data_IF_943873835758
#
_entry.id   IF_943873835758
#
_cell.length_a   1.000
_cell.length_b   1.000
_cell.length_c   1.000
_cell.angle_alpha   90.00
_cell.angle_beta   90.00
_cell.angle_gamma   90.00
#
_symmetry.space_group_name_H-M   'P 1'
#
loop_
_entity.id
_entity.type
_entity.pdbx_description
1 polymer ?
#
# COMPACT_ATOMS: atom_id res chain seq x y z
N UNK A 1 12.51 25.00 8.32
CA UNK A 1 13.32 24.61 6.85
C UNK A 1 12.26 24.65 5.86
N UNK A 2 12.90 25.02 4.60
CA UNK A 2 12.01 24.34 3.31
C UNK A 2 11.78 23.48 2.86
N UNK A 3 11.31 22.87 3.62
CA UNK A 3 11.34 21.23 3.47
C UNK A 3 11.58 20.27 2.39
N UNK A 4 12.21 19.42 1.78
CA UNK A 4 12.00 18.64 1.31
C UNK A 4 10.48 17.94 0.87
N UNK A 5 9.98 17.82 -0.22
CA UNK A 5 8.42 17.39 -0.03
C UNK A 5 7.70 16.01 0.64
N UNK A 6 7.35 16.16 1.86
CA UNK A 6 7.06 15.05 2.73
C UNK A 6 6.49 14.24 2.21
N UNK A 7 6.86 12.68 2.69
CA UNK A 7 6.31 11.67 1.97
C UNK A 7 5.59 10.62 3.44
N UNK A 8 4.51 10.01 3.26
CA UNK A 8 3.96 9.49 3.98
C UNK A 8 3.14 7.90 3.69
N UNK A 9 3.20 7.72 3.92
CA UNK A 9 3.14 5.64 3.64
C UNK A 9 2.26 5.24 4.67
N UNK A 10 1.03 4.59 4.50
CA UNK A 10 -0.51 4.30 5.03
C UNK A 10 -0.76 3.23 4.70
N UNK A 11 -0.77 2.33 5.12
CA UNK A 11 -1.10 1.03 5.21
C UNK A 11 -2.82 1.01 5.30
N UNK A 12 -3.97 0.54 4.80
CA UNK A 12 -5.29 1.14 4.80
C UNK A 12 -6.28 0.02 4.17
N UNK A 13 -7.25 -0.15 4.70
CA UNK A 13 -8.07 -0.99 4.42
C UNK A 13 -9.90 -0.58 3.92
N UNK A 14 -10.43 -1.18 3.33
CA UNK A 14 -11.47 -0.48 2.95
C UNK A 14 -12.65 0.37 4.18
N UNK A 15 -13.16 1.39 3.86
CA UNK A 15 -13.35 1.97 4.85
C UNK A 15 -12.69 2.75 5.43
N UNK A 16 -11.74 2.60 5.71
CA UNK A 16 -10.37 3.67 5.97
C UNK A 16 -10.08 4.89 6.20
N UNK A 17 -9.89 5.99 7.20
CA UNK A 17 -9.98 7.22 6.87
C UNK A 17 -8.75 7.89 6.90
N UNK A 18 -7.87 8.32 6.41
CA UNK A 18 -6.42 8.74 6.25
C UNK A 18 -6.61 10.20 6.33
N UNK A 19 -5.90 11.08 6.73
CA UNK A 19 -5.51 12.45 6.59
C UNK A 19 -3.80 12.65 6.29
N UNK A 20 -3.11 14.00 5.60
CA UNK A 20 -1.76 14.38 5.50
C UNK A 20 -1.55 15.62 6.21
N UNK A 21 -1.04 15.77 7.42
CA UNK A 21 -0.70 17.45 7.85
C UNK A 21 -0.12 18.69 6.94
N UNK A 22 -0.39 18.58 5.36
CA UNK A 22 -0.40 19.19 4.72
C UNK A 22 -1.70 19.57 3.55
N UNK A 23 -2.52 18.92 4.45
CA UNK A 23 -3.88 19.12 3.87
C UNK A 23 -4.50 20.50 4.30
N UNK A 24 -4.23 21.64 3.80
CA UNK A 24 -4.44 22.92 4.66
C UNK A 24 -5.79 23.38 4.29
N UNK A 25 -6.60 22.67 3.11
CA UNK A 25 -7.36 23.15 2.35
C UNK A 25 -8.98 22.96 2.90
N UNK A 26 -9.43 21.77 3.59
CA UNK A 26 -10.80 21.42 4.33
C UNK A 26 -10.42 20.53 5.26
N UNK A 27 -9.56 20.32 5.81
CA UNK A 27 -9.64 19.39 6.67
C UNK A 27 -10.05 18.11 6.97
N UNK A 28 -11.04 17.65 5.62
CA UNK A 28 -11.51 16.27 5.56
C UNK A 28 -10.45 15.58 5.47
N UNK A 29 -10.95 14.23 5.87
CA UNK A 29 -10.00 12.91 5.42
C UNK A 29 -10.40 12.09 4.49
N UNK A 30 -9.12 11.65 3.61
CA UNK A 30 -9.30 10.95 2.64
C UNK A 30 -10.33 9.40 3.28
N UNK A 31 -10.96 9.15 2.46
CA UNK A 31 -12.13 7.56 2.99
C UNK A 31 -11.46 6.33 2.20
N UNK A 32 -10.86 5.31 2.31
CA UNK A 32 -10.87 4.12 0.96
C UNK A 32 -12.07 4.05 1.49
N UNK A 33 -12.74 3.89 -0.47
CA UNK A 33 -13.78 3.04 -0.72
C UNK A 33 -14.24 1.79 -1.06
N UNK A 34 -13.11 1.53 -2.30
CA UNK A 34 -12.80 0.29 -2.85
C UNK A 34 -11.34 0.11 -2.88
N UNK A 35 -11.51 -1.37 -2.57
CA UNK A 35 -9.69 -2.21 -3.14
C UNK A 35 -9.92 -2.44 -4.17
N UNK A 36 -9.67 -2.82 -5.27
CA UNK A 36 -9.70 -3.42 -6.39
C UNK A 36 -8.39 -4.18 -6.69
N UNK A 37 -8.02 -5.11 -6.44
CA UNK A 37 -6.58 -5.93 -6.21
C UNK A 37 -6.65 -7.07 -7.13
N UNK A 38 -7.77 -7.12 -8.50
CA UNK A 38 -7.60 -8.19 -9.34
C UNK A 38 -7.06 -9.18 -8.91
N UNK A 39 -6.94 -10.23 -8.23
CA UNK A 39 -6.13 -10.96 -7.49
C UNK A 39 -7.16 -12.68 -8.47
N UNK A 40 -6.10 -13.14 -9.10
CA UNK A 40 -6.89 -14.43 -9.59
C UNK A 40 -7.17 -15.06 -8.70
N UNK A 41 -8.44 -15.82 -9.45
CA UNK A 41 -9.37 -16.61 -8.06
C UNK A 41 -8.47 -17.97 -7.56
N UNK A 42 -7.74 -18.47 -8.71
CA UNK A 42 -7.25 -20.41 -8.18
C UNK A 42 -5.46 -18.91 -8.99
N UNK A 43 -4.50 -19.87 -8.11
CA UNK A 43 -3.22 -19.53 -7.92
C UNK A 43 -2.25 -20.45 -7.81
N UNK A 44 -1.44 -20.93 -9.08
CA UNK A 44 -1.25 -22.31 -9.01
C UNK A 44 0.73 -21.72 -9.17
N UNK A 45 1.60 -22.34 -8.07
CA UNK A 45 2.69 -22.13 -7.57
C UNK A 45 3.80 -23.02 -8.26
N UNK A 46 3.57 -23.83 -9.67
CA UNK A 46 4.51 -24.08 -10.24
C UNK A 46 4.26 -23.24 -11.16
N UNK A 47 3.53 -22.22 -11.86
CA UNK A 47 3.18 -21.41 -12.99
C UNK A 47 3.33 -20.32 -12.60
N UNK A 48 4.79 -19.88 -12.00
CA UNK A 48 5.07 -18.41 -11.73
C UNK A 48 5.02 -17.51 -13.11
N UNK A 49 4.52 -17.75 -13.98
CA UNK A 49 4.18 -17.02 -15.47
C UNK A 49 2.83 -17.17 -15.39
N UNK A 50 1.91 -17.30 -14.61
CA UNK A 50 1.05 -16.25 -14.60
C UNK A 50 1.00 -15.70 -13.06
N UNK A 51 1.06 -14.28 -13.56
CA UNK A 51 1.08 -13.56 -12.23
C UNK A 51 -0.04 -13.64 -11.60
N UNK A 52 -0.45 -13.18 -10.25
CA UNK A 52 -1.27 -13.09 -9.15
C UNK A 52 -2.55 -12.41 -9.87
N UNK A 53 -1.89 -11.60 -10.68
CA UNK A 53 -2.86 -10.36 -11.13
C UNK A 53 -3.50 -10.90 -12.47
N UNK A 54 -5.07 -10.14 -12.73
CA UNK A 54 -5.11 -10.21 -14.09
C UNK A 54 -5.20 -9.04 -14.26
N UNK A 55 -5.02 -7.62 -13.69
CA UNK A 55 -4.93 -6.00 -14.09
C UNK A 55 -4.02 -5.54 -12.57
N UNK A 56 -3.96 -4.33 -12.96
CA UNK A 56 -3.21 -3.62 -12.23
C UNK A 56 -4.18 -3.05 -10.75
N UNK A 57 -3.59 -3.35 -9.35
CA UNK A 57 -4.28 -3.20 -8.52
C UNK A 57 -4.54 -1.67 -8.50
N UNK A 58 -5.72 -0.89 -7.97
CA UNK A 58 -5.88 0.03 -7.76
C UNK A 58 -6.73 0.46 -6.30
N UNK A 59 -6.94 1.39 -6.00
CA UNK A 59 -7.27 2.07 -4.36
C UNK A 59 -8.78 3.42 -5.09
N UNK A 60 -10.07 2.54 -4.50
CA UNK A 60 -10.79 4.41 -5.26
C UNK A 60 -10.38 4.72 -3.51
N UNK A 61 -10.70 6.46 -3.47
CA UNK A 61 -11.01 6.94 -2.49
C UNK A 61 -11.97 8.13 -2.76
N UNK A 62 -12.48 8.49 -1.31
CA UNK A 62 -13.37 9.55 -1.60
C UNK A 62 -12.62 11.20 -0.99
N UNK A 63 -12.95 12.05 -1.09
CA UNK A 63 -12.47 13.20 -0.56
C UNK A 63 -13.28 14.10 -0.99
N UNK A 64 -14.48 14.55 0.14
CA UNK A 64 -15.79 15.11 0.01
C UNK A 64 -16.73 14.24 -0.83
N UNK A 65 -17.21 15.38 -1.92
CA UNK A 65 -17.88 14.74 -3.13
C UNK A 65 -17.08 14.34 -4.22
N UNK A 66 -15.72 14.12 -4.11
CA UNK A 66 -14.66 13.86 -5.40
C UNK A 66 -14.22 12.28 -5.31
N UNK A 67 -14.00 11.66 -5.94
CA UNK A 67 -13.66 10.27 -5.89
C UNK A 67 -12.21 10.46 -6.90
N UNK A 68 -11.57 9.02 -6.14
CA UNK A 68 -10.09 9.34 -7.04
C UNK A 68 -9.92 7.78 -7.29
N UNK A 69 -9.31 7.36 -8.57
CA UNK A 69 -8.26 5.92 -8.31
C UNK A 69 -7.14 5.85 -8.45
N UNK A 70 -6.55 5.87 -7.75
CA UNK A 70 -4.80 5.35 -8.14
C UNK A 70 -4.00 3.84 -7.82
N UNK A 71 -3.55 3.11 -9.03
CA UNK A 71 -2.53 2.45 -9.06
C UNK A 71 -1.50 2.21 -8.72
N UNK A 72 -0.66 0.94 -9.00
CA UNK A 72 1.05 1.22 -9.16
C UNK A 72 1.40 2.21 -9.97
N UNK A 73 0.86 2.08 -11.32
CA UNK A 73 1.41 3.26 -12.32
C UNK A 73 0.85 3.74 -13.57
N UNK A 74 0.47 4.65 -13.53
CA UNK A 74 1.56 5.64 -13.12
C UNK A 74 0.75 6.12 -11.56
N UNK A 75 1.40 7.28 -10.75
CA UNK A 75 1.15 7.80 -9.55
C UNK A 75 -0.10 8.70 -9.90
N UNK A 76 -0.97 8.73 -9.43
CA UNK A 76 -2.15 10.03 -9.57
C UNK A 76 -2.12 10.87 -8.73
N UNK A 77 -1.88 12.17 -9.31
CA UNK A 77 -1.97 13.28 -8.21
C UNK A 77 -3.29 14.00 -7.94
N UNK A 78 -3.67 14.26 -6.99
CA UNK A 78 -4.70 14.85 -6.89
C UNK A 78 -4.59 15.25 -5.14
N UNK A 79 -5.55 16.67 -5.42
CA UNK A 79 -5.40 17.90 -4.35
C UNK A 79 -3.83 18.37 -3.41
N UNK A 80 -2.81 18.37 -4.82
CA UNK A 80 -1.56 19.03 -4.47
C UNK A 80 -0.56 17.82 -4.03
N UNK A 81 -1.38 16.39 -3.73
CA UNK A 81 -0.77 15.41 -3.45
C UNK A 81 -0.21 14.60 -4.23
N UNK A 82 0.80 13.89 -4.58
CA UNK A 82 0.81 12.20 -5.28
C UNK A 82 0.61 10.83 -4.47
N UNK A 83 -0.33 10.41 -5.11
CA UNK A 83 -1.07 9.17 -4.62
C UNK A 83 -0.18 7.76 -5.56
N UNK A 84 0.48 7.02 -4.56
CA UNK A 84 1.01 5.84 -5.13
C UNK A 84 0.96 4.65 -4.64
N UNK A 85 0.10 3.72 -5.19
CA UNK A 85 0.08 2.29 -4.87
C UNK A 85 1.46 1.26 -5.01
N UNK A 86 1.71 1.28 -3.51
CA UNK A 86 3.67 0.52 -3.15
C UNK A 86 3.30 -0.86 -3.41
N UNK A 87 1.80 -1.68 -2.43
CA UNK A 87 1.60 -2.94 -1.90
C UNK A 87 0.35 -3.22 -2.13
N UNK A 88 -0.15 -4.26 -1.84
CA UNK A 88 -1.37 -4.67 -1.41
C UNK A 88 -1.82 -6.30 -1.28
N UNK A 89 -2.36 -6.89 -0.44
CA UNK A 89 -3.14 -8.17 0.18
C UNK A 89 -3.98 -7.70 0.44
N UNK A 90 -4.11 -9.54 1.13
CA UNK A 90 -5.59 -9.53 2.50
C UNK A 90 -4.96 -9.39 3.36
N UNK A 91 -6.20 -9.39 4.50
CA UNK A 91 -5.55 -9.54 5.54
C UNK A 91 -7.26 -10.17 6.28
N UNK A 92 -6.78 -11.59 6.66
CA UNK A 92 -7.27 -12.05 7.82
C UNK A 92 -7.85 -11.40 8.59
N UNK A 93 -9.57 -11.43 9.34
CA UNK A 93 -9.78 -10.67 10.27
C UNK A 93 -9.17 -11.67 11.59
N UNK A 94 -8.98 -11.56 12.75
CA UNK A 94 -9.26 -12.58 14.31
C UNK A 94 -9.99 -11.56 15.61
N UNK A 95 -10.28 -12.91 15.92
CA UNK A 95 -11.14 -12.49 17.19
C UNK A 95 -10.29 -13.29 18.14
N UNK A 96 -10.04 -13.02 19.55
CA UNK A 96 -9.71 -13.56 20.67
C UNK A 96 -10.57 -13.47 21.60
N UNK A 97 -10.71 -14.56 22.25
CA UNK A 97 -11.75 -14.58 23.15
C UNK A 97 -11.11 -15.14 24.28
N UNK A 98 -11.50 -14.80 25.50
CA UNK A 98 -10.91 -15.43 26.86
C UNK A 98 -12.06 -15.93 27.82
N UNK A 99 -12.62 -17.30 28.03
CA UNK A 99 -14.07 -17.69 28.84
C UNK A 99 -15.07 -16.77 28.17
N UNK A 100 -15.02 -17.49 27.12
CA UNK A 100 -15.98 -16.81 26.06
C UNK A 100 -16.17 -15.10 25.63
N UNK A 101 -15.57 -14.34 26.30
CA UNK A 101 -15.90 -12.96 26.37
C UNK A 101 -14.46 -12.72 25.36
N UNK A 102 -15.05 -11.57 23.98
CA UNK A 102 -13.91 -10.87 22.71
C UNK A 102 -13.35 -9.87 23.51
N UNK A 103 -11.86 -9.94 24.03
CA UNK A 103 -10.63 -9.63 24.09
C UNK A 103 -9.90 -9.27 23.49
N UNK A 104 -10.22 -9.12 21.96
CA UNK A 104 -8.92 -8.52 20.97
C UNK A 104 -9.80 -8.98 19.63
N UNK A 105 -9.71 -7.66 19.25
CA UNK A 105 -10.00 -8.06 17.46
C UNK A 105 -9.60 -7.40 16.52
N UNK A 106 -9.02 -7.71 15.43
CA UNK A 106 -8.11 -7.21 14.48
C UNK A 106 -7.89 -7.86 13.13
N UNK A 107 -6.85 -7.26 12.34
CA UNK A 107 -6.97 -8.05 10.82
C UNK A 107 -5.36 -8.55 11.31
N UNK A 108 -4.94 -9.12 9.97
CA UNK A 108 -3.21 -9.75 9.64
C UNK A 108 -2.99 -9.36 8.86
N UNK A 109 -2.24 -8.40 8.08
CA UNK A 109 -1.94 -7.75 7.38
C UNK A 109 -0.71 -8.74 6.04
N UNK A 110 -1.54 -9.63 5.62
CA UNK A 110 -0.63 -10.61 4.78
C UNK A 110 -0.35 -10.78 3.67
N UNK A 111 1.56 -10.94 3.30
CA UNK A 111 1.22 -10.70 2.04
C UNK A 111 0.97 -11.37 1.42
N UNK A 112 0.67 -11.73 -0.26
CA UNK A 112 0.01 -12.79 -0.75
C UNK A 112 1.47 -13.54 -1.70
N UNK A 113 2.74 -12.69 -1.84
CA UNK A 113 3.45 -12.87 -2.27
C UNK A 113 5.13 -13.55 -1.38
N UNK A 114 5.88 -14.23 -1.29
CA UNK A 114 5.67 -15.85 -2.17
C UNK A 114 4.17 -16.15 -1.68
N UNK A 115 3.26 -16.85 -2.09
CA UNK A 115 2.24 -17.71 -1.50
C UNK A 115 2.82 -19.04 0.09
N UNK A 116 2.49 -19.10 0.72
CA UNK A 116 3.01 -19.80 1.53
C UNK A 116 3.92 -19.16 2.89
N UNK A 117 4.69 -17.99 2.36
CA UNK A 117 4.74 -17.12 3.38
C UNK A 117 3.78 -17.12 4.80
N UNK A 118 4.98 -17.40 5.84
CA UNK A 118 4.09 -17.03 7.04
C UNK A 118 4.33 -15.69 7.52
N UNK A 119 3.42 -14.94 8.16
CA UNK A 119 3.50 -14.24 8.66
C UNK A 119 3.36 -14.46 10.42
N UNK A 120 3.32 -13.23 10.94
CA UNK A 120 3.51 -13.51 12.45
C UNK A 120 3.07 -12.28 13.21
N UNK A 121 2.57 -12.59 14.13
CA UNK A 121 1.65 -11.45 15.17
C UNK A 121 1.96 -11.41 16.13
N UNK A 122 2.48 -10.55 17.36
CA UNK A 122 2.46 -11.40 19.23
C UNK A 122 1.16 -10.42 19.57
N UNK A 123 0.56 -11.02 20.48
CA UNK A 123 -0.89 -10.63 21.02
C UNK A 123 -0.32 -10.01 22.40
N UNK A 124 -0.79 -8.43 21.83
CA UNK A 124 -0.08 -7.84 23.07
C UNK A 124 -0.67 -7.99 24.94
N UNK A 125 0.20 -7.96 25.71
CA UNK A 125 0.18 -7.92 27.27
C UNK A 125 -0.27 -10.06 26.90
N UNK A 126 0.13 -10.61 26.40
CA UNK A 126 0.28 -12.33 26.58
C UNK A 126 1.30 -12.90 25.62
N UNK A 127 1.97 -14.39 26.15
CA UNK A 127 2.62 -14.95 25.92
C UNK A 127 2.52 -15.31 24.74
N UNK A 128 1.69 -15.07 23.75
CA UNK A 128 1.60 -16.03 22.40
C UNK A 128 2.09 -15.19 21.31
N UNK A 129 2.34 -15.86 20.11
CA UNK A 129 2.91 -15.38 19.05
C UNK A 129 2.04 -16.33 17.98
N UNK A 130 1.25 -15.84 17.25
CA UNK A 130 0.58 -16.18 16.28
C UNK A 130 0.89 -16.17 14.86
N UNK A 131 0.85 -17.07 13.91
CA UNK A 131 1.54 -17.05 12.76
C UNK A 131 0.84 -17.65 12.28
N UNK A 132 0.51 -17.36 10.90
CA UNK A 132 -0.41 -17.67 9.60
C UNK A 132 0.04 -17.84 8.52
N UNK A 133 -0.49 -18.70 7.63
CA UNK A 133 0.06 -18.82 6.26
C UNK A 133 -0.89 -19.45 5.54
N UNK A 134 -1.03 -18.90 3.89
CA UNK A 134 -1.75 -19.57 3.42
C UNK A 134 -2.10 -21.12 3.16
N UNK A 135 -3.17 -21.73 3.23
CA UNK A 135 -3.12 -23.05 3.03
C UNK A 135 -3.46 -23.02 1.69
N UNK A 136 -2.81 -24.64 0.99
CA UNK A 136 -3.47 -24.53 -0.11
C UNK A 136 -4.76 -25.47 -0.21
N UNK A 137 -5.91 -24.68 -1.54
CA UNK A 137 -7.19 -25.88 -1.42
C UNK A 137 -6.72 -26.81 -1.30
N UNK A 138 -5.71 -27.49 -2.31
CA UNK A 138 -5.30 -28.93 -3.35
C UNK A 138 -4.50 -28.71 -3.79
N UNK A 139 -3.81 -30.44 -3.50
CA UNK A 139 -2.42 -30.61 -4.10
C UNK A 139 -2.69 -31.42 -4.96
N UNK A 140 -2.22 -30.97 -6.60
CA UNK A 140 -2.36 -31.98 -7.80
C UNK A 140 -1.09 -32.08 -8.03
N UNK A 141 -0.49 -33.29 -8.35
CA UNK A 141 0.25 -34.38 -8.90
C UNK A 141 0.24 -34.27 -10.25
N UNK A 142 1.01 -33.13 -10.84
CA UNK A 142 1.30 -33.84 -12.49
C UNK A 142 3.02 -34.08 -12.82
N UNK A 143 3.07 -34.90 -13.76
CA UNK A 143 4.39 -35.50 -14.61
C UNK A 143 5.33 -35.24 -13.33
N UNK A 144 4.56 -35.88 -11.97
CA UNK A 144 5.83 -36.32 -10.66
C UNK A 144 6.07 -35.14 -9.68
N UNK A 145 5.55 -34.05 -9.95
CA UNK A 145 5.31 -32.90 -9.53
C UNK A 145 4.35 -32.17 -8.28
N UNK A 146 4.37 -32.25 -7.52
CA UNK A 146 3.05 -31.91 -6.32
C UNK A 146 3.15 -30.48 -6.66
N UNK A 147 2.16 -29.73 -6.91
CA UNK A 147 1.73 -28.30 -7.02
C UNK A 147 0.99 -27.84 -6.30
N UNK A 148 0.74 -26.78 -5.71
CA UNK A 148 -0.36 -26.44 -4.50
C UNK A 148 -0.87 -25.39 -5.40
N UNK A 149 -2.28 -25.45 -5.22
CA UNK A 149 -3.03 -24.51 -6.05
C UNK A 149 -4.19 -23.81 -4.53
N UNK A 150 -3.88 -22.49 -4.84
CA UNK A 150 -4.55 -21.22 -3.53
C UNK A 150 -5.91 -21.22 -4.44
N UNK A 151 -6.92 -21.10 -3.40
CA UNK A 151 -8.42 -20.21 -3.64
C UNK A 151 -7.81 -18.98 -2.80
N UNK A 152 -7.67 -18.00 -3.64
CA UNK A 152 -7.39 -16.47 -3.23
C UNK A 152 -8.89 -15.30 -2.84
N UNK A 153 -10.22 -15.98 -3.28
CA UNK A 153 -11.30 -15.90 -3.27
C UNK A 153 -11.56 -15.85 -1.79
N UNK A 154 -11.58 -17.35 -1.56
CA UNK A 154 -11.68 -17.92 -0.35
C UNK A 154 -10.76 -18.59 0.41
N UNK A 155 -9.98 -18.14 0.79
CA UNK A 155 -8.19 -18.66 1.34
C UNK A 155 -8.85 -19.38 2.75
N UNK A 156 -8.37 -20.62 2.75
CA UNK A 156 -7.59 -21.28 3.92
C UNK A 156 -6.29 -20.88 4.43
N UNK A 157 -6.19 -20.73 6.00
CA UNK A 157 -5.36 -20.38 6.49
C UNK A 157 -4.53 -21.39 7.32
N UNK A 158 -3.60 -21.75 7.71
CA UNK A 158 -2.93 -22.38 8.42
C UNK A 158 -2.40 -21.63 9.70
N UNK A 159 -2.96 -22.22 10.82
CA UNK A 159 -2.72 -20.83 11.84
C UNK A 159 -1.52 -22.06 12.88
N UNK A 160 -0.92 -21.28 13.26
CA UNK A 160 0.64 -21.93 14.15
C UNK A 160 0.63 -21.24 15.41
N UNK A 161 0.04 -21.42 16.77
CA UNK A 161 0.53 -21.10 17.95
C UNK A 161 1.42 -21.07 18.83
N UNK A 162 2.09 -20.64 19.04
CA UNK A 162 3.34 -20.29 19.86
C UNK A 162 3.10 -19.64 21.03
N UNK A 163 3.69 -20.48 22.58
CA UNK A 163 3.73 -19.88 23.95
C UNK A 163 5.04 -20.49 24.23
N UNK A 164 5.26 -19.37 24.54
CA UNK A 164 7.23 -19.49 25.02
C UNK A 164 7.76 -20.19 24.20
N UNK A 165 7.55 -20.08 22.95
CA UNK A 165 8.64 -20.77 21.71
C UNK A 165 8.23 -22.37 21.86
N UNK A 166 6.66 -22.99 22.59
CA UNK A 166 6.33 -23.99 22.33
C UNK A 166 4.96 -24.01 21.72
N UNK A 167 5.07 -25.26 20.65
CA UNK A 167 4.05 -25.18 19.48
C UNK A 167 2.58 -25.47 20.70
N UNK A 168 1.39 -25.03 20.82
CA UNK A 168 0.20 -24.89 21.47
C UNK A 168 -0.88 -25.40 20.87
N UNK A 169 -0.94 -25.29 18.92
CA UNK A 169 -1.65 -25.16 18.12
C UNK A 169 -1.08 -25.23 16.84
N UNK A 170 -1.19 -26.18 16.44
CA UNK A 170 -0.57 -26.19 14.62
C UNK A 170 -1.94 -26.63 13.94
N UNK A 171 -2.48 -25.88 13.32
CA UNK A 171 -4.10 -26.69 12.43
C UNK A 171 -4.48 -25.59 11.15
N UNK A 172 -5.59 -25.92 10.37
CA UNK A 172 -6.13 -25.02 9.55
C UNK A 172 -7.36 -24.01 10.55
N UNK A 173 -7.45 -22.82 9.73
CA UNK A 173 -8.07 -21.47 10.24
C UNK A 173 -10.10 -22.02 10.12
N UNK A 174 -10.27 -23.80 10.47
CA UNK A 174 -11.65 -23.72 9.91
C UNK A 174 -12.34 -24.00 11.59
N UNK A 175 -13.03 -23.34 12.26
CA UNK A 175 -13.83 -23.03 13.20
C UNK A 175 -12.94 -22.48 14.57
N UNK A 176 -13.17 -22.96 15.38
CA UNK A 176 -12.54 -22.21 16.84
C UNK A 176 -11.32 -22.88 17.34
N UNK A 177 -9.55 -22.21 17.12
CA UNK A 177 -9.03 -22.31 17.66
C UNK A 177 -8.55 -22.68 19.08
N UNK A 178 -8.67 -23.22 19.79
CA UNK A 178 -8.40 -23.61 21.73
C UNK A 178 -7.59 -23.69 21.85
N UNK A 179 -6.61 -22.84 22.79
CA UNK A 179 -5.52 -23.08 23.39
C UNK A 179 -5.12 -22.07 24.70
N UNK A 180 -4.90 -23.29 25.85
CA UNK A 180 -5.07 -22.35 27.15
C UNK A 180 -6.46 -22.32 27.29
N UNK A 181 -7.08 -21.22 28.12
CA UNK A 181 -7.99 -20.53 28.43
C UNK A 181 -8.83 -19.50 27.42
N UNK A 182 -7.69 -19.72 26.38
CA UNK A 182 -8.15 -18.80 25.12
C UNK A 182 -9.14 -19.80 23.88
N UNK A 183 -9.65 -18.90 23.22
CA UNK A 183 -10.37 -19.14 21.79
C UNK A 183 -10.07 -18.19 20.65
N UNK A 184 -9.65 -18.66 19.54
CA UNK A 184 -9.84 -17.53 18.29
C UNK A 184 -10.34 -17.86 17.29
N UNK A 185 -11.40 -17.32 16.81
CA UNK A 185 -11.87 -17.00 15.51
C UNK A 185 -11.09 -16.00 14.51
N UNK A 186 -11.02 -16.53 13.41
CA UNK A 186 -10.84 -16.67 12.45
C UNK A 186 -12.12 -16.24 11.57
N UNK A 187 -11.85 -14.92 11.10
CA UNK A 187 -13.04 -14.25 9.97
C UNK A 187 -12.19 -13.97 8.55
N UNK A 188 -13.58 -13.80 7.82
CA UNK A 188 -13.23 -13.53 6.59
C UNK A 188 -12.11 -12.36 5.66
N UNK A 189 -11.26 -12.06 4.93
CA UNK A 189 -10.25 -11.40 4.98
C UNK A 189 -10.63 -9.85 4.48
N UNK A 190 -10.07 -8.98 4.74
CA UNK A 190 -10.72 -8.05 3.81
C UNK A 190 -9.07 -7.51 3.07
N UNK A 191 -9.47 -6.67 2.01
CA UNK A 191 -8.25 -5.96 1.12
C UNK A 191 -7.51 -5.30 1.89
N UNK A 192 -6.40 -4.82 1.65
CA UNK A 192 -4.96 -4.01 2.06
C UNK A 192 -4.55 -3.19 0.72
N UNK A 193 -4.07 -2.19 0.87
CA UNK A 193 -2.86 -1.25 0.33
C UNK A 193 -1.99 -0.77 1.03
N UNK A 194 -0.40 -0.56 0.86
CA UNK A 194 0.34 0.14 1.37
C UNK A 194 -0.04 1.18 0.10
N UNK A 195 -0.50 2.45 0.73
CA UNK A 195 -0.11 4.00 -0.36
C UNK A 195 1.32 4.76 0.37
N UNK A 196 1.68 5.08 -0.69
CA UNK A 196 2.55 6.47 -0.36
C UNK A 196 1.67 7.56 -1.16
N UNK A 197 1.79 8.69 -0.41
CA UNK A 197 1.60 9.76 -0.45
C UNK A 197 2.52 11.23 -0.29
N UNK A 198 2.77 11.86 -1.35
CA UNK A 198 3.91 12.75 -1.55
C UNK A 198 3.55 14.17 -1.78
N UNK A 199 3.68 14.88 -0.98
CA UNK A 199 3.39 16.55 -1.22
C UNK A 199 4.30 16.55 -2.70
N UNK A 200 3.28 17.46 -3.43
CA UNK A 200 3.14 18.17 -4.28
C UNK A 200 3.97 19.48 -4.81
N UNK A 201 5.13 19.94 -4.10
CA UNK A 201 5.47 21.27 -3.70
C UNK A 201 6.57 21.21 -5.52
N UNK A 202 7.23 19.84 -5.64
CA UNK A 202 8.26 20.27 -6.60
C UNK A 202 7.85 21.19 -8.12
N UNK A 203 6.04 20.80 -8.48
CA UNK A 203 6.00 21.28 -9.60
C UNK A 203 5.78 23.07 -9.50
N UNK A 204 4.99 23.50 -8.76
CA UNK A 204 5.44 24.94 -8.76
C UNK A 204 6.68 25.58 -8.86
N UNK A 205 7.45 24.84 -8.30
CA UNK A 205 9.49 25.63 -8.14
C UNK A 205 9.70 24.78 -9.82
N UNK A 206 9.46 23.78 -10.23
CA UNK A 206 9.88 23.52 -11.71
C UNK A 206 9.68 25.04 -12.53
N UNK A 207 8.00 24.81 -12.36
CA UNK A 207 7.62 25.90 -13.22
C UNK A 207 8.03 27.11 -12.75
N UNK A 208 8.18 27.78 -11.84
CA UNK A 208 8.74 28.70 -11.79
C UNK A 208 10.21 29.11 -11.98
N UNK A 209 10.63 27.78 -12.07
CA UNK A 209 12.01 27.78 -12.91
C UNK A 209 12.42 28.11 -14.35
N UNK A 210 11.47 27.49 -15.05
CA UNK A 210 11.40 27.75 -16.56
C UNK A 210 10.73 28.98 -16.93
N UNK A 211 10.03 29.66 -15.50
CA UNK A 211 9.35 31.14 -16.08
C UNK A 211 10.59 31.98 -16.31
N UNK A 212 11.35 31.92 -15.34
CA UNK A 212 12.46 32.39 -14.50
C UNK A 212 13.27 32.26 -15.84
N UNK A 213 13.81 31.08 -15.98
CA UNK A 213 14.53 30.61 -17.38
C UNK A 213 14.10 31.43 -18.67
N UNK A 214 12.76 31.42 -19.13
CA UNK A 214 12.10 32.05 -20.46
C UNK A 214 12.23 33.15 -20.26
N UNK A 215 12.34 34.79 -19.14
CA UNK A 215 12.59 35.58 -18.86
C UNK A 215 13.59 36.01 -18.64
N UNK A 216 14.78 35.06 -18.60
CA UNK A 216 16.21 35.64 -17.71
C UNK A 216 16.92 35.73 -19.87
N UNK A 217 16.69 34.39 -20.22
CA UNK A 217 16.90 34.83 -21.91
C UNK A 217 16.54 36.01 -22.31
N UNK A 218 15.81 36.26 -22.56
CA UNK A 218 15.51 37.97 -23.57
C UNK A 218 16.06 38.73 -22.78
N UNK A 219 15.81 39.19 -21.65
CA UNK A 219 16.58 40.36 -20.75
C UNK A 219 18.27 39.85 -21.13
N UNK A 220 18.85 38.80 -20.91
CA UNK A 220 20.11 38.61 -21.57
C UNK A 220 20.53 38.94 -22.61
N UNK A 221 19.92 38.69 -23.64
CA UNK A 221 20.07 39.26 -24.83
C UNK A 221 19.80 40.53 -24.88
N UNK A 222 18.50 41.65 -24.62
CA UNK A 222 18.44 42.57 -24.64
C UNK A 222 20.18 43.47 -23.90
N UNK A 223 20.40 42.92 -22.77
CA UNK A 223 21.78 43.38 -22.47
C UNK A 223 22.93 43.29 -22.85
N UNK A 224 23.09 42.45 -23.66
CA UNK A 224 24.21 41.76 -24.52
C UNK A 224 24.11 42.62 -26.01
N UNK A 225 23.00 42.59 -26.49
CA UNK A 225 22.98 44.18 -27.67
C UNK A 225 23.33 45.28 -27.48
N UNK A 226 22.56 45.75 -25.86
CA UNK A 226 22.83 47.07 -25.71
C UNK A 226 24.54 47.42 -25.24
N UNK A 227 25.27 46.19 -24.34
CA UNK A 227 26.76 46.59 -24.56
C UNK A 227 27.39 46.59 -25.68
N UNK A 228 27.38 45.77 -26.60
CA UNK A 228 27.45 45.83 -28.21
C UNK A 228 27.62 47.09 -28.80
N UNK A 229 26.71 47.91 -28.56
CA UNK A 229 26.12 48.94 -29.03
C UNK A 229 26.74 49.89 -28.44
N UNK A 230 26.99 49.55 -26.99
CA UNK A 230 27.78 51.00 -26.54
C UNK A 230 28.96 50.72 -26.95
N UNK A 231 29.38 49.58 -27.04
CA UNK A 231 31.05 49.22 -27.85
C UNK A 231 31.59 50.05 -28.71
N UNK A 232 30.24 49.78 -30.16
CA UNK A 232 30.25 50.28 -30.97
C UNK A 232 30.52 52.10 -30.73
N UNK A 233 29.92 52.97 -30.26
CA UNK A 233 29.49 54.22 -30.11
C UNK A 233 30.86 54.27 -29.77
N UNK A 234 31.13 53.87 -28.36
CA UNK A 234 32.86 54.65 -28.05
C UNK A 234 33.95 54.78 -28.92
N UNK A 235 34.07 53.36 -30.08
CA UNK A 235 35.14 53.38 -30.66
C UNK A 235 34.41 54.34 -31.98
N UNK A 236 33.63 55.10 -32.44
CA UNK A 236 33.25 55.30 -34.05
C UNK A 236 32.69 56.52 -33.67
N UNK A 237 32.45 56.92 -32.55
CA UNK A 237 31.87 57.90 -31.97
C UNK A 237 32.95 59.66 -31.44
N UNK A 238 34.27 59.68 -32.42
CA UNK A 238 34.91 60.81 -32.95
C UNK A 238 34.98 60.97 -34.33
#
# INVERSE_FOLDING_TARGET
>A
SAGFGQVRHFMLQEGQEFSTSWDNTDNRPYRVEAIDADIVANYFEAEERIGLLRSEPHATFSYGDSRHSTGAFPPTSFNGAWFHLLDFGIAPGFELFERGRSVLKGNVNMKLLPPGQEDSLDIEGLPYRIFIRLAPERIVEEMGQKQKVYDLVSPKYFIRVEHAGETVFDGDSTGWIVFGEFALKVHPHVKWVWLEVKQGIGIPLVWAGFILMGLGLPLTFVMLVARALRHIHLHYGK
#
